data_IF_677015329831
#
_entry.id   IF_677015329831
#
_cell.length_a   1.000
_cell.length_b   1.000
_cell.length_c   1.000
_cell.angle_alpha   90.00
_cell.angle_beta   90.00
_cell.angle_gamma   90.00
#
_symmetry.space_group_name_H-M   'P 1'
#
loop_
_entity.id
_entity.type
_entity.pdbx_description
1 polymer ?
#
# COMPACT_ATOMS: atom_id res chain seq x y z
N UNK A 1 -0.52 39.41 14.87
CA UNK A 1 -1.61 38.70 14.00
C UNK A 1 -1.16 37.41 14.90
N UNK A 2 -2.79 37.10 15.09
CA UNK A 2 -3.19 35.48 15.68
C UNK A 2 -2.91 34.35 14.44
N UNK A 3 -1.66 33.94 14.75
CA UNK A 3 -1.57 32.54 14.00
C UNK A 3 -2.69 31.52 14.13
N UNK A 4 -3.14 30.98 12.74
CA UNK A 4 -4.34 30.06 12.32
C UNK A 4 -3.84 28.76 12.62
N UNK A 5 -4.58 27.76 13.45
CA UNK A 5 -4.03 26.80 13.95
C UNK A 5 -5.14 26.31 13.46
N UNK A 6 -5.09 24.96 12.19
CA UNK A 6 -6.20 24.36 12.00
C UNK A 6 -6.88 23.76 12.90
N UNK A 7 -8.34 23.48 12.80
CA UNK A 7 -8.76 22.83 13.84
C UNK A 7 -9.25 21.20 13.22
N UNK A 8 -9.01 20.53 14.33
CA UNK A 8 -8.52 19.06 14.01
C UNK A 8 -10.13 18.66 13.38
N UNK A 9 -9.93 18.10 12.62
CA UNK A 9 -10.78 16.99 11.70
C UNK A 9 -11.38 15.66 11.52
N UNK A 10 -11.91 15.12 10.96
CA UNK A 10 -11.78 14.34 10.33
C UNK A 10 -11.45 13.88 8.84
N UNK A 11 -10.55 12.91 8.49
CA UNK A 11 -10.18 13.32 7.83
C UNK A 11 -9.85 12.12 6.85
N UNK A 12 -10.08 11.92 5.14
CA UNK A 12 -10.24 11.12 4.88
C UNK A 12 -9.28 11.33 4.02
N UNK A 13 -8.03 10.29 3.64
CA UNK A 13 -7.08 10.11 2.85
C UNK A 13 -7.17 9.11 2.01
N UNK A 14 -6.48 9.75 0.21
CA UNK A 14 -6.50 8.65 -0.68
C UNK A 14 -5.26 8.95 -1.43
N UNK A 15 -4.24 7.46 -1.09
CA UNK A 15 -3.05 7.32 -1.01
C UNK A 15 -2.71 6.54 -2.66
N UNK A 16 -2.14 7.05 -3.53
CA UNK A 16 -1.68 6.22 -4.71
C UNK A 16 -0.36 6.20 -5.20
N UNK A 17 0.45 4.87 -4.82
CA UNK A 17 1.30 5.06 -5.24
C UNK A 17 2.05 3.95 -6.09
N UNK A 18 3.52 4.03 -6.66
CA UNK A 18 3.78 2.66 -7.27
C UNK A 18 4.29 2.08 -5.96
N UNK A 19 4.46 0.46 -6.08
CA UNK A 19 5.03 -0.46 -5.62
C UNK A 19 6.01 -0.90 -6.20
N UNK A 20 7.27 -0.67 -5.03
CA UNK A 20 8.70 -1.56 -5.16
C UNK A 20 8.51 -3.01 -4.66
N UNK A 21 9.08 -3.87 -4.73
CA UNK A 21 10.03 -4.61 -4.22
C UNK A 21 11.01 -5.04 -3.66
N UNK A 22 11.25 -4.67 -2.77
CA UNK A 22 13.15 -4.78 -2.48
C UNK A 22 13.30 -6.36 -1.69
N UNK A 23 14.51 -6.76 -2.05
CA UNK A 23 15.26 -7.95 -0.91
C UNK A 23 15.02 -9.47 -1.98
N UNK A 24 13.67 -9.00 -2.97
CA UNK A 24 13.43 -10.40 -3.84
C UNK A 24 14.47 -11.34 -4.68
N UNK A 25 14.44 -12.15 -4.14
CA UNK A 25 15.41 -13.50 -4.83
C UNK A 25 14.89 -13.48 -6.30
N UNK A 26 16.23 -14.29 -6.68
CA UNK A 26 15.62 -15.25 -7.96
C UNK A 26 15.08 -14.48 -9.00
N UNK A 27 13.67 -15.27 -10.10
CA UNK A 27 13.38 -14.96 -10.73
C UNK A 27 12.58 -13.68 -11.27
N UNK A 28 12.28 -13.27 -9.61
CA UNK A 28 11.18 -12.07 -10.20
C UNK A 28 11.00 -10.82 -10.56
N UNK A 29 10.69 -10.36 -11.82
CA UNK A 29 11.27 -8.95 -12.23
C UNK A 29 9.73 -8.04 -11.99
N UNK A 30 9.95 -7.28 -10.83
CA UNK A 30 8.80 -6.71 -10.83
C UNK A 30 8.08 -5.34 -12.08
N UNK A 31 7.35 -5.74 -12.93
CA UNK A 31 6.90 -4.78 -13.53
C UNK A 31 6.51 -3.19 -13.16
N UNK A 32 7.05 -2.11 -14.10
CA UNK A 32 6.60 -0.88 -13.55
C UNK A 32 5.06 -0.48 -13.23
N UNK A 33 4.29 -1.43 -13.43
CA UNK A 33 2.94 -1.46 -13.58
C UNK A 33 2.47 -1.28 -11.86
N UNK A 34 2.92 -2.46 -11.24
CA UNK A 34 3.16 -2.55 -9.53
C UNK A 34 2.81 -1.11 -9.33
N UNK A 35 1.66 -1.27 -8.18
CA UNK A 35 1.04 -0.31 -7.45
C UNK A 35 0.28 -0.46 -6.60
N UNK A 36 -0.08 0.43 -5.44
CA UNK A 36 -0.64 -0.05 -4.35
C UNK A 36 -1.62 1.47 -4.34
N UNK A 37 -2.89 1.40 -3.81
CA UNK A 37 -3.96 1.93 -3.51
C UNK A 37 -4.40 2.06 -1.95
N UNK A 38 -4.74 2.74 -1.37
CA UNK A 38 -5.22 3.17 0.21
C UNK A 38 -6.06 4.64 -0.27
N UNK A 39 -6.95 4.21 0.67
CA UNK A 39 -8.42 4.86 1.37
C UNK A 39 -8.37 4.46 3.60
N UNK A 40 -8.26 5.43 3.19
CA UNK A 40 -8.31 6.18 5.09
C UNK A 40 -9.04 7.10 5.71
N UNK A 41 -9.82 6.32 6.80
CA UNK A 41 -10.93 7.17 7.41
C UNK A 41 -9.68 7.33 8.41
N UNK A 42 -10.08 8.80 8.94
CA UNK A 42 -8.81 9.04 9.97
C UNK A 42 -9.69 9.96 10.77
N UNK A 43 -9.69 9.94 12.26
CA UNK A 43 -10.15 10.73 13.06
C UNK A 43 -8.76 11.57 13.83
N UNK A 44 -8.99 12.96 13.70
CA UNK A 44 -7.77 14.35 14.64
C UNK A 44 -8.08 14.11 15.82
N UNK A 45 -7.19 14.22 16.79
CA UNK A 45 -7.03 15.35 18.14
C UNK A 45 -5.61 15.48 17.85
N UNK A 46 -5.67 17.32 18.04
CA UNK A 46 -4.46 18.05 18.28
C UNK A 46 -4.32 18.34 19.68
N UNK A 47 -3.04 19.03 20.06
CA UNK A 47 -2.28 18.63 21.37
C UNK A 47 -2.49 19.84 21.65
N UNK A 48 -4.18 20.66 22.27
CA UNK A 48 -3.94 22.32 22.15
C UNK A 48 -4.07 22.67 21.34
N UNK A 49 -3.45 24.12 21.41
CA UNK A 49 -3.00 25.03 20.64
C UNK A 49 -1.68 24.90 19.91
N UNK A 50 -1.05 23.63 19.66
CA UNK A 50 -0.07 23.56 19.11
C UNK A 50 -0.03 22.70 17.80
N UNK A 51 0.74 22.83 16.76
CA UNK A 51 0.98 22.72 15.34
C UNK A 51 0.92 21.10 15.40
N UNK A 52 1.16 19.91 16.35
CA UNK A 52 1.11 18.54 16.33
C UNK A 52 -0.62 17.87 16.47
N UNK A 53 -0.54 16.78 16.36
CA UNK A 53 -2.15 16.21 16.32
C UNK A 53 -1.65 14.60 16.11
N UNK A 54 -2.72 13.93 16.08
CA UNK A 54 -2.49 12.40 16.39
C UNK A 54 -3.91 11.91 15.96
N UNK A 55 -3.62 11.15 14.32
CA UNK A 55 -4.57 11.20 13.56
C UNK A 55 -4.20 9.77 13.76
N UNK A 56 -5.74 9.05 14.05
CA UNK A 56 -6.05 7.30 13.49
C UNK A 56 -7.34 6.89 13.35
N UNK A 57 -7.46 5.28 13.01
CA UNK A 57 -8.37 5.50 12.40
C UNK A 57 -8.26 3.75 11.34
N UNK A 58 -9.25 3.57 10.67
CA UNK A 58 -9.38 2.45 9.84
C UNK A 58 -8.74 2.72 7.92
N UNK A 59 -8.45 2.02 7.44
CA UNK A 59 -8.13 2.34 5.88
C UNK A 59 -8.74 0.69 5.10
N UNK A 60 -8.65 0.81 4.11
CA UNK A 60 -8.60 0.01 3.27
C UNK A 60 -7.54 -0.18 1.86
N UNK A 61 -6.85 -1.00 1.63
CA UNK A 61 -5.68 -1.02 0.51
C UNK A 61 -5.80 -2.35 0.05
N UNK A 62 -5.13 -1.58 -1.38
CA UNK A 62 -4.90 -3.10 -2.74
C UNK A 62 -3.60 -3.07 -2.91
N UNK A 63 -2.55 -3.85 -2.72
CA UNK A 63 -1.40 -3.78 -3.13
C UNK A 63 -1.37 -4.66 -4.87
N UNK A 64 -1.02 -4.80 -5.84
CA UNK A 64 -0.88 -4.93 -7.42
C UNK A 64 0.31 -5.22 -7.44
N UNK A 65 0.64 -6.49 -7.65
CA UNK A 65 2.42 -7.13 -8.06
C UNK A 65 2.00 -7.48 -9.26
N UNK A 66 2.35 -6.00 -10.03
CA UNK A 66 2.27 -7.17 -11.63
C UNK A 66 4.14 -7.31 -11.94
N UNK A 67 3.96 -8.32 -12.50
CA UNK A 67 5.68 -9.08 -13.07
C UNK A 67 5.31 -10.57 -13.49
N UNK A 68 6.57 -11.35 -13.70
CA UNK A 68 6.37 -12.52 -14.53
C UNK A 68 6.03 -13.57 -13.95
N UNK A 69 5.71 -14.00 -12.47
CA UNK A 69 5.29 -14.92 -11.87
C UNK A 69 3.82 -14.76 -11.62
N UNK A 70 3.25 -15.89 -11.81
CA UNK A 70 2.04 -15.94 -12.24
C UNK A 70 1.52 -17.32 -10.84
N UNK A 71 0.45 -17.58 -10.11
CA UNK A 71 -0.10 -18.54 -9.36
C UNK A 71 -1.15 -19.18 -10.25
N UNK A 72 -1.36 -20.68 -10.41
CA UNK A 72 -1.97 -21.44 -10.98
C UNK A 72 -2.96 -22.01 -10.05
N UNK A 73 -4.26 -22.27 -10.38
CA UNK A 73 -4.88 -23.07 -9.20
C UNK A 73 -5.36 -24.20 -10.09
N UNK A 74 -4.99 -25.58 -9.84
CA UNK A 74 -5.44 -26.91 -10.41
C UNK A 74 -6.70 -27.30 -9.84
N UNK A 75 -7.46 -27.74 -10.07
CA UNK A 75 -9.00 -28.37 -10.35
C UNK A 75 -9.12 -29.45 -8.83
N UNK A 76 -8.15 -29.95 -8.28
CA UNK A 76 -7.76 -30.08 -6.91
C UNK A 76 -7.53 -28.97 -5.85
N UNK A 77 -7.68 -27.92 -6.19
CA UNK A 77 -7.08 -26.86 -5.32
C UNK A 77 -6.06 -26.41 -4.86
N UNK A 78 -4.80 -27.50 -5.32
CA UNK A 78 -3.54 -27.09 -5.29
C UNK A 78 -3.12 -26.25 -5.98
N UNK A 79 -1.98 -25.69 -5.84
CA UNK A 79 -1.60 -24.07 -6.03
C UNK A 79 0.10 -24.42 -6.69
N UNK A 80 0.46 -23.81 -8.00
CA UNK A 80 1.45 -24.23 -8.23
C UNK A 80 1.60 -22.56 -9.25
N UNK A 81 3.51 -21.75 -8.36
CA UNK A 81 4.04 -21.00 -9.25
C UNK A 81 4.26 -21.13 -10.68
N UNK A 82 4.30 -20.75 -11.26
CA UNK A 82 4.82 -20.22 -12.88
C UNK A 82 5.82 -19.04 -13.28
N UNK A 83 6.55 -19.68 -13.73
CA UNK A 83 7.40 -18.06 -14.16
C UNK A 83 7.06 -17.86 -15.69
N UNK A 84 6.43 -16.75 -16.04
CA UNK A 84 5.67 -16.80 -17.57
C UNK A 84 7.03 -15.94 -18.42
N UNK A 85 8.56 -16.12 -17.83
CA UNK A 85 9.30 -15.50 -18.70
C UNK A 85 9.25 -16.31 -20.30
N UNK A 86 9.22 -15.38 -21.54
CA UNK A 86 9.23 -15.52 -22.74
C UNK A 86 7.77 -16.43 -23.24
N UNK A 87 7.09 -16.22 -22.31
CA UNK A 87 5.53 -16.21 -22.80
C UNK A 87 4.62 -14.86 -22.97
N UNK A 88 3.86 -14.66 -24.38
CA UNK A 88 3.41 -13.53 -24.54
C UNK A 88 2.32 -13.69 -23.21
N UNK A 89 1.69 -12.30 -22.91
CA UNK A 89 0.44 -12.08 -22.10
C UNK A 89 0.39 -10.73 -21.84
N UNK A 90 -0.79 -10.27 -22.22
CA UNK A 90 -1.52 -8.86 -21.78
C UNK A 90 -1.19 -8.09 -20.28
N UNK A 91 -1.46 -9.05 -19.32
CA UNK A 91 -1.47 -8.51 -18.33
C UNK A 91 -1.51 -9.33 -17.14
N UNK A 92 -0.40 -9.82 -16.26
CA UNK A 92 -0.59 -10.28 -15.52
C UNK A 92 -0.75 -9.81 -13.58
N UNK A 93 -1.13 -10.35 -12.61
CA UNK A 93 -1.14 -9.58 -11.38
C UNK A 93 -1.13 -10.27 -10.39
N UNK A 94 -0.63 -10.12 -9.51
CA UNK A 94 -1.04 -11.22 -8.05
C UNK A 94 -1.63 -9.65 -7.09
N UNK A 95 -2.57 -9.79 -6.58
CA UNK A 95 -3.01 -8.96 -5.71
C UNK A 95 -3.30 -9.21 -4.61
N UNK A 96 -3.03 -8.56 -2.99
CA UNK A 96 -3.31 -8.70 -1.70
C UNK A 96 -4.11 -7.39 -1.38
N UNK A 97 -5.24 -7.66 -0.93
CA UNK A 97 -6.44 -6.79 -0.29
C UNK A 97 -6.25 -6.58 1.25
N UNK A 98 -6.18 -5.52 2.27
CA UNK A 98 -6.09 -5.54 3.63
C UNK A 98 -6.89 -4.32 3.94
N UNK A 99 -7.69 -4.81 5.79
CA UNK A 99 -8.10 -4.09 6.49
C UNK A 99 -6.96 -3.22 7.24
N UNK A 100 -6.90 -2.45 7.07
CA UNK A 100 -5.84 -1.58 7.64
C UNK A 100 -6.30 -0.50 9.34
N UNK A 101 -5.40 -0.78 10.15
CA UNK A 101 -5.56 -0.07 11.32
C UNK A 101 -4.54 0.99 11.18
N UNK A 102 -4.84 2.43 11.16
CA UNK A 102 -3.83 3.89 11.01
C UNK A 102 -3.53 4.73 12.03
N UNK A 103 -2.34 5.10 12.48
CA UNK A 103 -1.79 5.61 13.47
C UNK A 103 -0.65 6.50 13.05
N UNK A 104 -1.31 7.74 13.14
CA UNK A 104 -0.47 9.03 12.34
C UNK A 104 -0.10 10.33 13.27
N UNK A 105 0.68 10.31 13.68
CA UNK A 105 1.49 11.84 14.03
C UNK A 105 1.81 12.78 13.07
N UNK A 106 0.92 13.82 13.43
CA UNK A 106 1.09 15.28 12.41
C UNK A 106 1.49 16.59 12.89
N UNK A 107 2.41 16.95 12.10
CA UNK A 107 2.89 18.19 12.11
C UNK A 107 2.51 19.20 10.74
N UNK A 108 1.97 20.45 11.85
CA UNK A 108 1.01 21.23 10.32
C UNK A 108 1.49 22.48 10.55
N UNK A 109 2.29 23.34 9.42
CA UNK A 109 3.01 24.74 9.41
C UNK A 109 1.94 26.21 10.13
N UNK A 110 1.97 27.52 10.17
CA UNK A 110 1.48 28.35 10.17
C UNK A 110 0.55 28.41 8.77
N UNK A 111 -0.57 28.86 8.42
CA UNK A 111 -1.62 28.86 6.99
C UNK A 111 -0.82 30.46 6.88
N UNK A 112 -0.51 29.73 5.04
CA UNK A 112 -0.27 31.50 4.59
C UNK A 112 -1.43 32.45 4.40
N UNK A 113 -1.06 33.63 3.55
CA UNK A 113 -2.56 34.18 3.33
C UNK A 113 -3.72 33.69 2.44
N UNK A 114 -3.33 32.65 2.02
CA UNK A 114 -4.15 31.82 1.50
C UNK A 114 -4.83 30.04 1.73
N UNK A 115 -4.21 30.34 3.33
CA UNK A 115 -4.63 29.63 4.08
C UNK A 115 -4.41 28.09 4.12
N UNK A 116 -2.95 28.38 3.39
CA UNK A 116 -2.79 26.64 2.67
C UNK A 116 -1.31 27.05 3.95
N UNK A 117 -1.02 25.34 4.34
CA UNK A 117 0.16 25.06 5.10
C UNK A 117 0.49 23.99 4.83
N UNK A 118 2.39 24.47 5.16
CA UNK A 118 3.10 22.99 5.27
C UNK A 118 2.17 21.66 5.95
N UNK A 119 2.81 20.46 5.51
CA UNK A 119 2.12 19.57 6.71
C UNK A 119 3.07 18.04 6.27
N UNK A 120 3.54 17.97 7.18
CA UNK A 120 4.66 16.44 7.47
C UNK A 120 4.09 15.44 8.45
N UNK A 121 3.86 14.08 8.20
CA UNK A 121 3.47 13.57 8.84
C UNK A 121 4.09 12.08 8.65
N UNK A 122 3.53 11.87 10.33
CA UNK A 122 4.45 9.81 10.03
C UNK A 122 3.47 8.89 11.10
N UNK A 123 3.57 7.95 10.17
CA UNK A 123 2.52 6.93 10.49
C UNK A 123 2.91 5.52 10.50
N UNK A 124 2.12 4.64 11.17
CA UNK A 124 2.37 3.48 11.02
C UNK A 124 0.96 2.82 10.73
N UNK A 125 1.15 1.45 10.43
CA UNK A 125 0.19 0.66 9.82
C UNK A 125 0.12 -0.43 9.81
N UNK A 126 -0.71 -1.30 10.11
CA UNK A 126 -0.99 -2.42 10.87
C UNK A 126 -2.38 -3.23 9.90
N UNK A 127 -2.05 -4.01 8.98
CA UNK A 127 -3.39 -4.63 8.17
C UNK A 127 -3.58 -6.00 7.85
N UNK A 128 -4.66 -6.43 7.85
CA UNK A 128 -5.19 -7.82 7.97
C UNK A 128 -5.67 -7.96 6.68
N UNK A 129 -5.24 -9.10 5.74
CA UNK A 129 -5.80 -10.24 4.68
C UNK A 129 -6.92 -10.06 4.81
N UNK A 130 -8.01 -9.27 4.02
CA UNK A 130 -9.06 -9.68 3.96
C UNK A 130 -9.70 -10.50 1.93
N UNK A 131 -8.84 -10.38 1.38
CA UNK A 131 -8.62 -11.03 -0.13
C UNK A 131 -7.21 -10.99 -0.94
N UNK A 132 -6.88 -12.28 -1.51
CA UNK A 132 -5.91 -12.31 -2.56
C UNK A 132 -6.30 -12.85 -3.44
N UNK A 133 -5.86 -12.31 -5.22
CA UNK A 133 -6.37 -13.36 -6.02
C UNK A 133 -5.15 -13.27 -7.08
N UNK A 134 -5.01 -14.38 -7.94
CA UNK A 134 -3.99 -14.02 -8.88
C UNK A 134 -4.90 -13.77 -10.07
N UNK A 135 -4.24 -13.19 -11.30
CA UNK A 135 -5.17 -12.56 -12.81
C UNK A 135 -4.01 -12.89 -13.61
N UNK A 136 -4.45 -13.22 -14.90
CA UNK A 136 -3.80 -13.59 -16.41
C UNK A 136 -4.29 -13.52 -17.09
N UNK A 137 -4.40 -12.68 -18.23
CA UNK A 137 -4.55 -12.32 -19.71
C UNK A 137 -3.83 -12.22 -20.31
N UNK A 138 -4.02 -13.28 -21.46
CA UNK A 138 -3.32 -13.67 -22.70
C UNK A 138 -4.51 -13.16 -23.94
N UNK A 139 -3.93 -13.29 -24.86
CA UNK A 139 -4.71 -12.66 -26.29
C UNK A 139 -5.62 -13.51 -26.11
N UNK A 140 -5.98 -15.08 -25.92
CA UNK A 140 -7.15 -15.70 -26.21
C UNK A 140 -7.95 -16.12 -25.24
N UNK A 141 -7.57 -15.83 -23.79
CA UNK A 141 -8.19 -16.28 -22.48
C UNK A 141 -7.96 -15.26 -21.51
N UNK A 142 -8.81 -15.58 -20.26
CA UNK A 142 -8.97 -14.91 -18.81
C UNK A 142 -8.79 -15.70 -17.79
N UNK A 143 -8.06 -15.69 -16.84
CA UNK A 143 -7.92 -16.48 -16.25
C UNK A 143 -7.82 -15.82 -14.51
N UNK A 144 -8.90 -15.88 -13.54
CA UNK A 144 -8.45 -15.32 -11.77
C UNK A 144 -8.76 -16.36 -11.51
N UNK A 145 -8.01 -16.87 -10.32
CA UNK A 145 -8.15 -17.08 -8.95
C UNK A 145 -7.98 -16.51 -7.51
N UNK A 146 -8.98 -16.84 -7.14
CA UNK A 146 -9.53 -15.83 -5.94
C UNK A 146 -8.49 -16.76 -4.64
N UNK A 147 -8.26 -16.22 -3.71
CA UNK A 147 -8.30 -17.16 -2.20
C UNK A 147 -6.57 -17.78 -2.22
N UNK A 148 -5.30 -17.17 -3.27
CA UNK A 148 -4.21 -17.55 -3.64
C UNK A 148 -3.53 -17.22 -2.47
N UNK A 149 -2.67 -18.88 -1.90
CA UNK A 149 -2.04 -18.53 -0.84
C UNK A 149 -0.90 -17.60 -0.69
N UNK A 150 -0.02 -17.70 0.14
CA UNK A 150 1.48 -17.40 0.12
C UNK A 150 1.25 -16.03 0.89
N UNK A 151 0.51 -14.84 0.38
CA UNK A 151 0.55 -13.56 0.84
C UNK A 151 0.61 -13.55 2.63
N UNK A 152 1.62 -12.92 2.79
CA UNK A 152 1.23 -12.27 4.44
C UNK A 152 -0.08 -11.75 4.77
N UNK A 153 -0.44 -13.24 6.21
CA UNK A 153 -1.86 -12.72 6.59
C UNK A 153 -1.64 -11.44 7.17
N UNK A 154 -0.80 -10.64 7.72
CA UNK A 154 -0.62 -9.17 8.55
C UNK A 154 -0.04 -8.75 7.71
N UNK A 155 0.21 -7.10 7.55
CA UNK A 155 0.74 -6.08 6.88
C UNK A 155 1.20 -5.46 7.95
N UNK A 156 2.26 -4.70 8.57
CA UNK A 156 3.08 -3.71 9.32
C UNK A 156 3.78 -2.95 8.14
N UNK A 157 4.30 -2.09 8.88
CA UNK A 157 5.06 -0.82 8.20
C UNK A 157 4.54 0.72 8.45
N UNK A 158 5.61 1.41 8.64
CA UNK A 158 5.77 3.07 8.46
C UNK A 158 5.61 3.84 7.48
N UNK A 159 5.33 5.36 7.12
CA UNK A 159 4.88 6.29 6.27
C UNK A 159 5.04 7.37 6.80
N UNK A 160 5.58 8.18 5.70
CA UNK A 160 5.61 9.22 5.88
C UNK A 160 4.95 10.28 4.58
N UNK A 161 4.53 11.24 4.98
CA UNK A 161 3.29 11.88 4.16
C UNK A 161 4.22 13.41 4.35
N UNK A 162 4.52 14.52 3.32
CA UNK A 162 5.06 15.51 3.18
C UNK A 162 4.45 16.50 2.02
N UNK A 163 3.93 17.64 2.25
CA UNK A 163 3.20 17.98 1.14
C UNK A 163 2.40 20.11 1.60
N UNK A 164 2.19 20.46 0.92
CA UNK A 164 1.34 21.51 1.31
C UNK A 164 -0.31 21.24 0.44
N UNK A 165 -1.23 21.91 1.66
CA UNK A 165 -2.48 21.70 1.02
C UNK A 165 -3.02 20.19 1.16
N UNK A 166 -3.60 20.46 0.46
CA UNK A 166 -4.67 18.46 0.63
C UNK A 166 -3.33 17.46 -0.26
N UNK A 167 -2.67 18.48 -1.05
CA UNK A 167 -1.66 17.32 -1.98
C UNK A 167 -0.51 17.13 -1.08
N UNK A 168 0.12 15.68 -1.35
CA UNK A 168 1.35 15.34 -0.28
C UNK A 168 2.15 14.17 -1.33
N UNK A 169 3.16 13.97 -0.79
CA UNK A 169 4.24 13.04 -1.37
C UNK A 169 3.70 12.23 -0.09
N UNK A 170 4.06 10.54 -0.30
CA UNK A 170 3.54 9.64 -0.08
C UNK A 170 4.73 8.70 0.25
N UNK A 171 5.33 7.78 1.18
CA UNK A 171 6.40 6.80 1.08
C UNK A 171 6.17 5.96 2.29
N UNK A 172 5.82 4.79 1.76
CA UNK A 172 5.63 3.80 2.99
C UNK A 172 6.77 2.71 2.75
N UNK A 173 6.90 2.09 3.93
CA UNK A 173 7.92 1.30 4.22
C UNK A 173 7.68 -0.23 4.94
N UNK A 174 7.47 -0.98 4.35
CA UNK A 174 6.57 -2.43 4.71
C UNK A 174 8.01 -2.81 6.00
N UNK A 175 7.88 -2.82 7.28
CA UNK A 175 8.27 -3.90 8.04
C UNK A 175 8.20 -5.45 7.77
N UNK A 176 7.45 -6.11 7.39
CA UNK A 176 7.31 -7.68 7.19
C UNK A 176 7.32 -8.19 5.60
N UNK A 177 7.98 -9.40 5.37
CA UNK A 177 7.53 -9.64 4.41
C UNK A 177 6.22 -9.73 3.47
N UNK A 178 6.35 -9.97 2.32
CA UNK A 178 5.19 -9.83 1.33
C UNK A 178 4.29 -10.81 1.25
N UNK A 179 5.53 -12.22 1.53
CA UNK A 179 4.59 -13.03 1.67
C UNK A 179 5.43 -14.31 2.60
N UNK A 180 4.42 -15.22 3.24
CA UNK A 180 5.17 -15.94 4.63
C UNK A 180 5.79 -16.92 3.74
N UNK A 181 6.87 -17.42 4.98
CA UNK A 181 8.06 -18.01 4.32
C UNK A 181 7.58 -19.50 4.19
N UNK A 182 8.03 -20.16 3.76
CA UNK A 182 7.55 -21.67 3.00
C UNK A 182 6.84 -22.12 2.39
N UNK A 183 5.85 -21.03 1.61
CA UNK A 183 4.77 -21.10 0.86
C UNK A 183 4.67 -20.53 -0.89
N UNK A 184 4.12 -21.13 -1.76
CA UNK A 184 4.44 -20.89 -2.90
C UNK A 184 5.46 -20.10 -3.92
N UNK A 185 6.29 -19.36 -3.34
CA UNK A 185 6.65 -18.21 -3.82
C UNK A 185 8.19 -17.65 -2.81
N UNK A 186 9.19 -18.91 -2.96
CA UNK A 186 10.17 -18.68 -2.30
C UNK A 186 10.95 -17.28 -2.30
N UNK A 187 10.92 -16.57 -3.82
CA UNK A 187 11.72 -15.71 -4.68
C UNK A 187 11.54 -14.12 -3.51
N UNK A 188 10.27 -14.31 -3.34
CA UNK A 188 9.39 -13.33 -2.44
C UNK A 188 9.65 -13.26 -1.20
N UNK A 189 10.24 -14.45 -0.19
CA UNK A 189 10.40 -14.85 1.12
C UNK A 189 10.62 -13.97 1.92
N UNK A 190 11.54 -13.46 1.74
CA UNK A 190 12.51 -12.41 2.36
C UNK A 190 11.54 -10.65 1.87
N UNK A 191 11.60 -10.57 0.90
CA UNK A 191 11.10 -9.13 -0.35
C UNK A 191 9.95 -8.40 1.10
N UNK A 192 10.20 -7.39 0.69
CA UNK A 192 9.67 -6.11 1.86
C UNK A 192 8.86 -5.20 0.42
N UNK A 193 7.92 -4.27 0.94
CA UNK A 193 6.84 -3.69 -0.07
C UNK A 193 7.66 -2.18 0.25
N UNK A 194 7.71 -1.63 -0.77
CA UNK A 194 8.14 0.35 -0.30
C UNK A 194 7.45 0.86 -1.00
N UNK A 195 6.43 1.89 -1.30
CA UNK A 195 5.50 2.76 -2.07
C UNK A 195 5.78 3.99 -2.13
N UNK A 196 6.20 4.33 -3.36
CA UNK A 196 6.16 6.29 -3.77
C UNK A 196 5.41 6.31 -4.14
N UNK A 197 4.62 7.62 -3.72
CA UNK A 197 3.48 8.07 -4.46
C UNK A 197 2.88 9.90 -4.03
N UNK A 198 1.42 9.62 -4.45
CA UNK A 198 0.74 11.04 -4.05
C UNK A 198 -0.42 10.30 -2.53
N UNK A 199 -0.47 11.33 -2.01
CA UNK A 199 -1.40 11.53 -1.10
C UNK A 199 -2.40 12.61 -1.05
N UNK A 200 -3.65 12.59 -0.98
CA UNK A 200 -4.90 13.62 -1.19
C UNK A 200 -5.42 13.33 0.22
N UNK A 201 -5.20 13.99 1.13
CA UNK A 201 -5.71 14.49 2.36
C UNK A 201 -6.83 15.40 3.14
N UNK A 202 -8.18 15.51 3.08
CA UNK A 202 -9.49 16.25 2.87
C UNK A 202 -9.65 16.35 4.61
#
# INVERSE_FOLDING_TARGET
>A
GKAFIPEPGEGVSFNTSSLMVVGAGGSFAPAWQANSQEVQLLRETTFGLTHFGLAYGVGYSGHFYHGNLHIDVSADGSQTLQNLDGESYLSNRLAAEYVDGVLEFRYRSVANNKGRYNRFYVGAIAGYRVDSYAYLQADDYRVKFYNIGGFSTLRYGAYLKAGRGPFNLYYYYGLNPIVESGVLVPELGAATSQNIGLSITL
#
